data_IF_898759813208
#
_entry.id   IF_898759813208
#
_cell.length_a   1.000
_cell.length_b   1.000
_cell.length_c   1.000
_cell.angle_alpha   90.00
_cell.angle_beta   90.00
_cell.angle_gamma   90.00
#
_symmetry.space_group_name_H-M   'P 1'
#
loop_
_entity.id
_entity.type
_entity.pdbx_description
1 polymer ?
#
# COMPACT_ATOMS: atom_id res chain seq x y z
N UNK A 1 -20.36 -3.66 -22.67
CA UNK A 1 -20.93 -2.51 -22.30
C UNK A 1 -20.40 -2.66 -20.63
N UNK A 2 -19.67 -1.99 -20.08
CA UNK A 2 -18.71 -2.19 -18.76
C UNK A 2 -19.89 -1.84 -18.21
N UNK A 3 -20.11 -2.56 -16.75
CA UNK A 3 -21.08 -2.50 -15.83
C UNK A 3 -20.64 -1.02 -14.89
N UNK A 4 -21.09 0.09 -14.70
CA UNK A 4 -20.49 0.98 -13.57
C UNK A 4 -20.98 0.11 -12.23
N UNK A 5 -19.68 0.02 -11.37
CA UNK A 5 -19.81 -0.25 -10.31
C UNK A 5 -19.49 -1.92 -10.17
N UNK A 6 -18.93 -2.72 -11.05
CA UNK A 6 -18.58 -4.16 -10.65
C UNK A 6 -17.79 -4.45 -10.19
N UNK A 7 -18.11 -5.22 -8.98
CA UNK A 7 -17.31 -5.51 -7.70
C UNK A 7 -16.49 -7.02 -8.44
N UNK A 8 -15.79 -7.46 -9.00
CA UNK A 8 -15.30 -8.78 -9.09
C UNK A 8 -15.12 -9.50 -8.03
N UNK A 9 -14.67 -11.28 -8.21
CA UNK A 9 -14.69 -11.84 -7.08
C UNK A 9 -12.94 -11.34 -6.13
N UNK A 10 -12.16 -10.84 -6.91
CA UNK A 10 -11.10 -10.36 -6.24
C UNK A 10 -11.10 -8.90 -5.92
N UNK A 11 -12.33 -8.20 -6.11
CA UNK A 11 -12.70 -6.94 -4.57
C UNK A 11 -13.34 -7.57 -3.85
N UNK A 12 -13.20 -9.10 -3.25
CA UNK A 12 -13.26 -9.34 -2.24
C UNK A 12 -11.79 -9.47 -1.31
N UNK A 13 -10.83 -8.73 -1.66
CA UNK A 13 -9.75 -8.19 -1.00
C UNK A 13 -9.44 -7.82 0.44
N UNK A 14 -10.13 -8.59 1.61
CA UNK A 14 -10.11 -8.71 2.60
C UNK A 14 -9.35 -9.34 3.21
N UNK A 15 -8.67 -10.64 2.35
CA UNK A 15 -7.52 -11.28 3.02
C UNK A 15 -6.26 -10.86 1.97
N UNK A 16 -4.98 -10.70 3.12
CA UNK A 16 -4.11 -10.63 2.24
C UNK A 16 -3.51 -12.09 2.54
N UNK A 17 -2.75 -12.56 1.08
CA UNK A 17 -2.54 -13.87 0.98
C UNK A 17 -0.60 -13.87 0.97
N UNK A 18 -0.48 -12.77 0.56
CA UNK A 18 1.04 -12.30 0.53
C UNK A 18 1.14 -11.02 1.31
N UNK A 19 2.47 -11.02 1.55
CA UNK A 19 3.05 -9.65 2.37
C UNK A 19 5.03 -10.15 2.53
N UNK A 20 4.87 -8.63 2.84
CA UNK A 20 6.41 -8.19 2.63
C UNK A 20 6.54 -6.97 3.59
N UNK A 21 8.07 -6.43 4.39
CA UNK A 21 8.68 -5.49 4.40
C UNK A 21 9.03 -4.63 2.92
N UNK A 22 9.21 -3.30 2.95
CA UNK A 22 9.59 -2.24 2.46
C UNK A 22 10.63 -2.27 2.88
N UNK A 23 11.87 -2.59 2.48
CA UNK A 23 13.27 -1.93 2.64
C UNK A 23 13.85 -1.01 2.31
N UNK A 24 13.71 -0.62 0.95
CA UNK A 24 13.61 0.81 0.28
C UNK A 24 12.30 1.05 -0.30
N UNK A 25 12.34 2.80 0.09
CA UNK A 25 11.49 3.32 -1.02
C UNK A 25 12.19 4.82 -1.54
N UNK A 26 13.33 4.58 -1.63
CA UNK A 26 13.92 6.13 -2.15
C UNK A 26 13.68 6.16 -3.93
N UNK A 27 13.10 5.47 -4.30
CA UNK A 27 12.54 5.14 -5.70
C UNK A 27 10.93 4.83 -5.80
N UNK A 28 10.48 4.59 -5.01
CA UNK A 28 9.06 4.52 -4.58
C UNK A 28 9.34 2.87 -4.67
N UNK A 29 7.75 2.72 -4.78
CA UNK A 29 7.36 1.01 -4.24
C UNK A 29 6.19 0.60 -5.21
N UNK A 30 6.42 -0.39 -5.76
CA UNK A 30 4.85 -1.02 -6.52
C UNK A 30 5.36 -2.51 -6.70
N UNK A 31 4.32 -3.52 -7.00
CA UNK A 31 4.32 -5.16 -6.84
C UNK A 31 4.56 -5.32 -8.00
N UNK A 32 5.34 -6.39 -8.85
CA UNK A 32 5.28 -6.60 -9.82
C UNK A 32 3.71 -7.02 -10.31
N UNK A 33 3.92 -6.75 -11.93
CA UNK A 33 2.57 -6.95 -12.58
C UNK A 33 1.33 -6.24 -12.26
N UNK A 34 1.51 -4.73 -11.96
CA UNK A 34 0.58 -3.81 -11.58
C UNK A 34 -0.50 -4.52 -10.45
N UNK A 35 0.35 -5.28 -9.32
CA UNK A 35 -0.75 -5.68 -8.43
C UNK A 35 -0.53 -5.06 -7.33
N UNK A 36 -2.06 -5.40 -6.91
CA UNK A 36 -2.66 -4.27 -5.86
C UNK A 36 -2.36 -4.95 -4.34
N UNK A 37 -2.21 -3.47 -3.73
CA UNK A 37 -1.46 -3.58 -2.54
C UNK A 37 -2.50 -2.66 -1.37
N UNK A 38 -2.42 -3.22 -0.17
CA UNK A 38 -2.86 -2.61 1.20
C UNK A 38 -1.62 -2.43 1.89
N UNK A 39 -1.06 -1.28 2.49
CA UNK A 39 0.08 -1.02 3.38
C UNK A 39 -0.29 -1.30 4.67
N UNK A 40 0.80 -1.49 5.46
CA UNK A 40 0.77 -1.59 7.39
C UNK A 40 1.81 -0.72 7.60
N UNK A 41 1.96 0.34 8.34
CA UNK A 41 2.53 1.53 9.50
C UNK A 41 2.84 0.83 10.35
N UNK A 42 4.14 0.65 10.79
CA UNK A 42 4.75 0.26 12.61
C UNK A 42 5.47 1.79 12.74
N UNK A 43 5.25 2.01 13.38
CA UNK A 43 5.91 3.26 14.40
C UNK A 43 7.27 3.14 14.89
N UNK A 44 8.73 3.16 14.75
CA UNK A 44 9.85 2.55 15.38
C UNK A 44 9.99 2.90 16.76
N UNK A 45 9.27 4.25 17.19
CA UNK A 45 9.50 4.68 18.28
C UNK A 45 7.70 4.99 18.81
N UNK A 46 7.17 5.16 20.21
CA UNK A 46 6.29 5.87 20.88
C UNK A 46 5.77 6.91 20.19
N UNK A 47 4.82 6.74 19.79
CA UNK A 47 4.22 8.42 18.92
C UNK A 47 2.72 8.18 19.16
N UNK A 48 2.42 9.65 19.34
CA UNK A 48 1.00 9.87 19.57
C UNK A 48 0.37 10.07 18.22
N UNK A 49 0.78 10.26 17.53
CA UNK A 49 -0.04 9.90 15.53
C UNK A 49 -0.78 9.21 15.53
N UNK A 50 -1.94 9.18 15.18
CA UNK A 50 -2.87 8.17 14.79
C UNK A 50 -2.76 7.84 13.36
N UNK A 51 -2.04 8.34 12.55
CA UNK A 51 -1.90 8.14 10.98
C UNK A 51 -0.50 8.71 10.63
N UNK A 52 -0.02 8.69 9.47
CA UNK A 52 0.65 8.66 8.41
C UNK A 52 0.48 9.20 6.99
N UNK A 53 1.12 10.59 6.53
CA UNK A 53 0.41 11.08 5.43
C UNK A 53 1.61 10.57 4.06
N UNK A 54 1.29 9.30 3.47
CA UNK A 54 2.04 8.97 2.13
C UNK A 54 1.61 9.07 1.13
N UNK A 55 2.36 10.06 0.04
CA UNK A 55 2.04 10.12 -1.60
C UNK A 55 1.90 8.38 -2.53
N UNK A 56 0.84 8.31 -2.69
CA UNK A 56 0.42 7.30 -3.07
C UNK A 56 -0.39 7.40 -4.40
N UNK A 57 -0.78 6.48 -4.92
CA UNK A 57 -1.40 6.00 -6.16
C UNK A 57 -2.16 4.90 -6.26
N UNK A 58 -3.39 4.99 -5.98
CA UNK A 58 -4.79 3.86 -5.88
C UNK A 58 -4.95 3.53 -7.02
N UNK A 59 -5.85 2.29 -7.57
CA UNK A 59 -5.92 1.55 -8.57
C UNK A 59 -7.04 2.44 -9.78
N UNK A 60 -7.39 3.73 -9.20
CA UNK A 60 -8.04 4.17 -10.40
C UNK A 60 -7.42 5.90 -10.14
N UNK A 61 -6.24 6.10 -9.32
CA UNK A 61 -5.96 7.54 -9.82
C UNK A 61 -4.88 7.15 -10.78
N UNK A 62 -4.77 8.82 -11.26
CA UNK A 62 -3.94 8.87 -12.18
C UNK A 62 -2.54 9.28 -12.40
N UNK A 63 -2.91 10.31 -11.05
CA UNK A 63 -1.15 10.82 -10.20
C UNK A 63 -1.09 10.45 -8.89
N UNK A 64 0.04 10.65 -8.49
CA UNK A 64 0.04 10.26 -7.40
C UNK A 64 -0.39 11.71 -6.39
N UNK A 65 -1.05 11.18 -4.89
CA UNK A 65 -1.31 12.29 -3.96
C UNK A 65 -1.70 11.80 -2.73
N UNK A 66 -1.81 12.63 -1.30
CA UNK A 66 -1.18 12.25 -0.55
C UNK A 66 -2.81 11.82 0.22
N UNK A 67 -2.37 10.57 0.74
CA UNK A 67 -3.52 9.71 1.62
C UNK A 67 -3.01 9.36 3.17
N UNK A 68 -3.62 9.86 3.79
CA UNK A 68 -3.44 9.43 5.07
C UNK A 68 -3.81 8.13 5.31
N UNK A 69 -2.77 7.19 6.60
CA UNK A 69 -2.88 5.82 6.32
C UNK A 69 -2.62 5.57 8.16
N UNK A 70 -3.67 4.94 9.00
CA UNK A 70 -4.12 4.67 10.20
C UNK A 70 -2.40 4.01 10.13
N UNK A 71 -2.12 4.27 11.76
CA UNK A 71 -0.85 3.30 12.21
C UNK A 71 -1.14 1.90 12.87
N UNK A 72 -0.68 0.88 12.69
CA UNK A 72 -0.45 -0.21 13.19
C UNK A 72 -1.94 -0.94 12.80
N UNK A 73 -2.09 -0.80 11.65
CA UNK A 73 -3.60 -1.36 10.79
C UNK A 73 -3.08 -1.54 9.54
N UNK A 74 -4.20 -1.91 9.11
CA UNK A 74 -3.78 -2.37 7.64
C UNK A 74 -4.55 -1.51 6.78
N UNK A 75 -4.03 -0.86 5.77
CA UNK A 75 -5.30 0.66 4.90
C UNK A 75 -6.25 -0.42 4.11
N UNK A 76 -7.09 0.17 3.93
CA UNK A 76 -8.17 -0.27 3.31
C UNK A 76 -8.14 0.18 1.77
N UNK A 77 -7.28 0.41 1.40
CA UNK A 77 -6.81 0.83 -0.04
C UNK A 77 -6.12 0.03 -0.90
N UNK A 78 -6.57 -0.02 -2.12
CA UNK A 78 -6.31 -0.56 -3.44
C UNK A 78 -4.90 0.29 -3.90
N UNK A 79 -3.72 -0.12 -3.27
CA UNK A 79 -2.51 0.68 -3.95
C UNK A 79 -2.13 0.05 -5.05
N UNK A 80 -1.21 1.09 -5.85
CA UNK A 80 -0.61 0.54 -7.17
C UNK A 80 0.50 0.63 -7.04
N UNK A 81 0.82 2.06 -6.39
CA UNK A 81 2.27 3.05 -6.44
C UNK A 81 2.21 3.57 -4.94
N UNK A 82 3.95 3.48 -4.75
CA UNK A 82 4.28 4.64 -3.49
C UNK A 82 4.91 5.60 -4.12
N UNK A 83 5.00 7.02 -3.96
CA UNK A 83 6.15 7.71 -4.28
C UNK A 83 7.61 7.39 -3.67
N UNK A 84 8.43 7.90 -4.67
CA UNK A 84 10.07 8.31 -3.60
C UNK A 84 9.82 9.10 -2.12
N UNK A 85 10.33 8.19 -1.28
CA UNK A 85 10.22 8.66 0.25
C UNK A 85 11.50 7.94 1.51
N UNK A 86 12.75 8.39 1.17
CA UNK A 86 14.03 7.11 1.71
C UNK A 86 13.81 7.41 2.62
N UNK A 87 13.32 9.00 3.65
CA UNK A 87 13.54 9.18 4.69
C UNK A 87 11.96 8.66 5.93
N UNK A 88 10.89 8.03 5.09
CA UNK A 88 10.03 7.90 5.63
C UNK A 88 10.12 6.27 6.61
N UNK A 89 11.31 5.17 5.96
CA UNK A 89 12.06 4.46 6.78
C UNK A 89 12.86 4.76 7.83
N UNK A 90 13.36 5.53 8.10
CA UNK A 90 13.73 6.32 9.57
C UNK A 90 13.21 6.13 10.74
N UNK A 91 11.61 6.54 10.10
CA UNK A 91 10.97 6.38 12.07
C UNK A 91 9.68 5.40 11.96
N UNK A 92 9.45 5.13 10.61
CA UNK A 92 8.46 3.85 10.39
C UNK A 92 8.92 2.61 9.52
N UNK A 93 8.58 1.50 9.94
CA UNK A 93 8.81 0.46 8.90
C UNK A 93 7.40 0.20 8.90
N UNK A 94 7.71 0.10 6.91
CA UNK A 94 6.42 -0.05 6.28
C UNK A 94 6.62 -1.66 5.70
N UNK A 95 5.07 -1.72 5.64
CA UNK A 95 4.74 -3.28 5.29
C UNK A 95 3.65 -3.32 4.08
N UNK A 96 3.68 -4.40 2.98
CA UNK A 96 2.78 -4.46 1.93
C UNK A 96 2.12 -5.44 1.85
N UNK A 97 0.60 -5.91 2.19
CA UNK A 97 0.27 -6.88 1.52
C UNK A 97 -0.97 -7.09 0.73
N UNK A 98 -1.12 -7.64 -0.52
CA UNK A 98 -1.49 -8.38 -1.46
C UNK A 98 -2.49 -9.54 -1.29
N UNK A 99 -3.32 -9.42 -1.89
CA UNK A 99 -4.58 -10.73 -2.63
C UNK A 99 -4.34 -11.66 -3.23
N UNK A 100 -3.15 -11.66 -4.23
CA UNK A 100 -2.19 -12.34 -5.14
C UNK A 100 -1.32 -13.18 -4.64
N UNK A 101 -0.98 -14.13 -5.29
CA UNK A 101 0.62 -14.91 -5.01
C UNK A 101 1.38 -13.48 -6.00
N UNK A 102 2.69 -12.72 -5.40
CA UNK A 102 3.74 -12.36 -6.05
C UNK A 102 4.36 -13.60 -6.30
N UNK A 103 4.06 -14.27 -7.72
CA UNK A 103 5.08 -15.14 -8.08
C UNK A 103 6.53 -14.84 -8.34
N UNK A 104 7.91 -15.30 -7.45
CA UNK A 104 9.21 -15.16 -8.47
C UNK A 104 9.66 -15.37 -9.21
N UNK A 105 9.56 -14.44 -10.37
CA UNK A 105 9.67 -14.37 -11.60
C UNK A 105 11.58 -14.78 -11.42
#
# INVERSE_FOLDING_TARGET
MARQGYISEFMNGGRILSHGKIENLADGFSLPNDALFSIYIRPKYSSSTVDAVLSVKCYQDDEFSDAPVVLNDWSPMAIKAIAPNADFLNTHDLYWGAGTYVEKV
#
